data_IF_924313093764
#
_entry.id   IF_924313093764
#
_cell.length_a   1.000
_cell.length_b   1.000
_cell.length_c   1.000
_cell.angle_alpha   90.00
_cell.angle_beta   90.00
_cell.angle_gamma   90.00
#
_symmetry.space_group_name_H-M   'P 1'
#
loop_
_entity.id
_entity.type
_entity.pdbx_description
1 polymer ?
#
# COMPACT_ATOMS: atom_id res chain seq x y z
N UNK A 1 -10.71 -27.21 2.33
CA UNK A 1 -10.58 -26.21 3.57
C UNK A 1 -8.97 -26.27 3.99
N UNK A 2 -8.23 -27.72 4.38
CA UNK A 2 -7.13 -27.98 4.83
C UNK A 2 -6.09 -27.49 3.68
N UNK A 3 -5.99 -27.02 2.61
CA UNK A 3 -5.35 -26.50 2.48
C UNK A 3 -5.36 -25.21 1.80
N UNK A 4 -6.33 -24.29 2.60
CA UNK A 4 -6.45 -22.79 3.03
C UNK A 4 -6.07 -22.49 3.96
N UNK A 5 -6.11 -23.32 5.41
CA UNK A 5 -5.28 -23.21 6.62
C UNK A 5 -3.78 -23.61 6.18
N UNK A 6 -3.60 -24.49 5.40
CA UNK A 6 -2.04 -24.87 4.95
C UNK A 6 -1.42 -23.31 4.16
N UNK A 7 -2.35 -22.72 3.68
CA UNK A 7 -1.86 -21.69 3.06
C UNK A 7 -1.82 -20.40 3.53
N UNK A 8 -2.46 -20.06 4.78
CA UNK A 8 -2.80 -19.02 6.00
C UNK A 8 -1.48 -19.82 6.69
N UNK A 9 -1.10 -20.62 7.08
CA UNK A 9 0.10 -21.31 7.75
C UNK A 9 1.05 -20.78 7.49
N UNK A 10 1.42 -21.14 5.86
CA UNK A 10 2.66 -20.83 5.02
C UNK A 10 2.43 -18.88 4.94
N UNK A 11 1.57 -18.65 4.50
CA UNK A 11 1.76 -16.87 4.46
C UNK A 11 2.36 -16.25 5.89
N UNK A 12 1.82 -16.93 6.97
CA UNK A 12 1.81 -16.47 8.62
C UNK A 12 3.31 -16.28 8.70
N UNK A 13 4.47 -17.94 8.39
CA UNK A 13 5.33 -18.05 9.05
C UNK A 13 6.40 -17.55 7.92
N UNK A 14 6.15 -17.01 6.75
CA UNK A 14 7.00 -16.29 5.91
C UNK A 14 6.93 -15.04 6.59
N UNK A 15 6.13 -14.30 6.95
CA UNK A 15 5.91 -12.46 7.53
C UNK A 15 6.65 -13.09 8.77
N UNK A 16 6.39 -14.02 9.65
CA UNK A 16 7.27 -13.94 10.64
C UNK A 16 8.81 -14.55 10.59
N UNK A 17 9.17 -14.95 9.34
CA UNK A 17 10.52 -15.23 9.19
C UNK A 17 11.34 -13.75 8.67
N UNK A 18 10.74 -13.12 8.13
CA UNK A 18 10.74 -11.60 7.56
C UNK A 18 11.03 -10.55 8.59
N UNK A 19 10.72 -11.10 10.02
CA UNK A 19 10.41 -10.15 11.17
C UNK A 19 9.37 -9.43 11.60
N UNK A 20 8.53 -10.16 10.87
CA UNK A 20 6.91 -9.38 11.77
C UNK A 20 6.90 -9.55 12.91
N UNK A 21 6.42 -9.26 14.25
CA UNK A 21 6.32 -9.54 15.35
C UNK A 21 5.03 -10.02 15.72
N UNK A 22 5.29 -10.92 16.70
CA UNK A 22 3.66 -11.49 17.24
C UNK A 22 2.40 -11.17 16.93
N UNK A 23 2.26 -9.60 17.91
CA UNK A 23 1.05 -9.21 17.53
C UNK A 23 1.35 -8.61 16.34
N UNK A 24 1.85 -8.46 15.42
CA UNK A 24 1.80 -8.20 13.91
C UNK A 24 0.64 -9.70 13.17
N UNK A 25 1.56 -10.63 13.67
CA UNK A 25 1.36 -12.26 12.80
C UNK A 25 -0.18 -12.29 13.53
N UNK A 26 -0.37 -11.98 14.85
CA UNK A 26 -1.93 -12.10 14.94
C UNK A 26 -2.92 -11.37 14.61
N UNK A 27 -2.83 -10.37 14.26
CA UNK A 27 -3.69 -9.59 13.62
C UNK A 27 -4.20 -9.63 12.56
N UNK A 28 -2.98 -10.18 11.59
CA UNK A 28 -3.49 -10.55 10.29
C UNK A 28 -4.06 -12.27 10.33
N UNK A 29 -3.59 -12.81 10.96
CA UNK A 29 -4.69 -14.34 11.30
C UNK A 29 -5.73 -13.80 11.44
N UNK A 30 -6.41 -13.17 12.27
CA UNK A 30 -7.60 -12.58 12.23
C UNK A 30 -8.53 -12.31 11.13
N UNK A 31 -8.01 -11.21 10.78
CA UNK A 31 -8.12 -10.57 9.67
C UNK A 31 -8.39 -11.78 8.44
N UNK A 32 -7.40 -12.34 7.68
CA UNK A 32 -7.22 -13.51 6.84
C UNK A 32 -8.00 -14.66 7.35
N UNK A 33 -8.22 -15.15 8.20
CA UNK A 33 -9.53 -16.40 8.84
C UNK A 33 -11.26 -15.34 8.45
N UNK A 34 -11.43 -13.97 8.76
CA UNK A 34 -12.32 -13.45 8.42
C UNK A 34 -12.59 -13.77 6.75
N UNK A 35 -11.35 -13.14 6.02
CA UNK A 35 -11.53 -13.54 4.63
C UNK A 35 -11.64 -14.84 4.42
N UNK A 36 -10.83 -15.32 4.70
CA UNK A 36 -10.97 -17.15 4.15
C UNK A 36 -12.26 -17.93 4.07
N UNK A 37 -13.25 -17.64 5.57
CA UNK A 37 -14.82 -17.95 6.10
C UNK A 37 -15.52 -17.23 4.89
N UNK A 38 -15.34 -16.26 4.13
CA UNK A 38 -16.11 -15.02 3.42
C UNK A 38 -15.70 -16.20 1.70
N UNK A 39 -15.16 -16.65 1.62
CA UNK A 39 -14.45 -16.86 0.44
C UNK A 39 -14.94 -18.57 0.40
N UNK A 40 -15.24 -19.10 1.43
CA UNK A 40 -15.58 -20.66 1.35
C UNK A 40 -16.24 -21.03 0.39
N UNK A 41 -15.63 -22.23 -0.05
CA UNK A 41 -16.26 -23.23 -1.31
C UNK A 41 -16.61 -22.19 -2.81
N UNK A 42 -15.84 -20.87 -2.56
CA UNK A 42 -15.83 -20.06 -4.08
C UNK A 42 -14.53 -20.84 -4.82
N UNK A 43 -14.33 -20.41 -5.93
CA UNK A 43 -13.19 -21.17 -6.83
C UNK A 43 -12.25 -20.48 -6.49
N UNK A 44 -11.00 -21.40 -6.79
CA UNK A 44 -9.51 -20.63 -6.54
C UNK A 44 -9.44 -20.23 -7.87
N UNK A 45 -10.12 -18.52 -7.99
CA UNK A 45 -9.59 -18.27 -9.47
C UNK A 45 -9.48 -16.65 -8.72
N UNK A 46 -9.13 -15.61 -9.65
CA UNK A 46 -9.09 -14.27 -9.49
C UNK A 46 -9.84 -13.50 -9.30
N UNK A 47 -11.18 -14.25 -10.29
CA UNK A 47 -12.36 -13.31 -9.91
C UNK A 47 -13.19 -13.66 -8.48
N UNK A 48 -13.33 -14.28 -7.86
CA UNK A 48 -13.54 -14.82 -7.14
C UNK A 48 -12.79 -14.26 -5.58
N UNK A 49 -11.69 -14.37 -5.98
CA UNK A 49 -11.16 -13.89 -5.06
C UNK A 49 -11.07 -12.14 -5.16
N UNK A 50 -10.86 -11.55 -5.86
CA UNK A 50 -11.37 -10.16 -6.11
C UNK A 50 -13.23 -9.80 -5.34
N UNK A 51 -13.99 -10.67 -5.80
CA UNK A 51 -15.49 -10.27 -5.43
C UNK A 51 -15.57 -10.98 -3.58
N UNK A 52 -15.05 -11.87 -3.22
CA UNK A 52 -14.91 -12.14 -2.03
C UNK A 52 -14.04 -11.10 -1.24
N UNK A 53 -13.12 -10.28 -1.59
CA UNK A 53 -12.09 -9.30 -0.97
C UNK A 53 -13.12 -8.22 -0.71
N UNK A 54 -13.60 -7.28 -2.41
CA UNK A 54 -14.69 -6.09 -2.00
C UNK A 54 -15.73 -6.56 -0.64
N UNK A 55 -15.95 -7.54 -0.69
CA UNK A 55 -17.04 -7.85 0.49
C UNK A 55 -16.67 -7.85 1.90
N UNK A 56 -15.57 -8.80 2.22
CA UNK A 56 -14.62 -8.55 3.11
C UNK A 56 -14.34 -6.82 3.33
N UNK A 57 -13.73 -6.03 2.47
CA UNK A 57 -13.24 -4.61 2.89
C UNK A 57 -14.81 -3.57 3.19
N UNK A 58 -15.97 -3.84 2.42
CA UNK A 58 -16.86 -3.34 2.55
C UNK A 58 -17.78 -3.66 4.31
N UNK A 59 -17.31 -4.98 4.55
CA UNK A 59 -17.82 -5.46 5.87
C UNK A 59 -16.27 -4.55 7.54
N UNK A 60 -15.61 -4.47 7.00
CA UNK A 60 -14.85 -3.63 7.84
C UNK A 60 -14.33 -2.54 8.29
N UNK A 61 -14.70 -1.98 9.59
CA UNK A 61 -14.15 -0.63 10.47
C UNK A 61 -12.74 0.19 9.56
N UNK A 62 -13.14 1.56 9.02
CA UNK A 62 -12.48 2.32 8.95
C UNK A 62 -10.95 2.02 9.12
N UNK A 63 -10.68 1.53 10.21
CA UNK A 63 -9.59 1.84 11.04
C UNK A 63 -8.96 0.37 10.54
N UNK A 64 -9.66 -0.78 10.48
CA UNK A 64 -8.92 -1.78 10.22
C UNK A 64 -9.13 -1.76 8.54
N UNK A 65 -9.31 -1.02 7.97
CA UNK A 65 -9.31 -1.31 6.04
C UNK A 65 -8.41 -1.15 5.66
N UNK A 66 -7.11 -0.44 5.56
CA UNK A 66 -5.73 -0.50 5.54
C UNK A 66 -5.04 -2.14 5.46
N UNK A 67 -5.26 -2.06 6.99
CA UNK A 67 -4.78 -3.63 7.18
C UNK A 67 -5.42 -5.05 6.72
N UNK A 68 -6.91 -4.54 6.36
CA UNK A 68 -7.58 -5.30 5.58
C UNK A 68 -7.29 -5.68 4.38
N UNK A 69 -7.22 -4.75 3.24
CA UNK A 69 -6.13 -4.08 1.88
C UNK A 69 -4.88 -4.72 2.13
N UNK A 70 -3.95 -4.72 2.73
CA UNK A 70 -2.44 -5.27 2.67
C UNK A 70 -2.72 -6.42 3.12
N UNK A 71 -3.07 -7.54 3.59
CA UNK A 71 -3.48 -8.48 4.36
C UNK A 71 -4.14 -9.50 2.93
N UNK A 72 -5.20 -8.99 2.48
CA UNK A 72 -5.94 -9.35 0.80
C UNK A 72 -4.83 -9.32 0.44
N UNK A 73 -4.05 -8.34 -0.56
CA UNK A 73 -3.14 -8.17 -1.71
C UNK A 73 -2.21 -9.43 -1.34
N UNK A 74 -1.65 -9.26 -0.16
CA UNK A 74 -0.70 -10.35 -0.18
C UNK A 74 -0.74 -11.75 0.16
N UNK A 75 -2.25 -11.89 0.16
CA UNK A 75 -2.34 -13.41 0.47
C UNK A 75 -2.72 -14.25 -1.07
N UNK A 76 -3.41 -12.72 -2.04
CA UNK A 76 -3.72 -13.53 -3.12
C UNK A 76 -2.91 -14.33 -3.77
N UNK A 77 -1.49 -14.53 -3.94
CA UNK A 77 -0.58 -15.54 -4.72
C UNK A 77 -0.43 -16.91 -3.65
N UNK A 78 -0.80 -17.07 -2.49
CA UNK A 78 -1.01 -17.87 -1.81
C UNK A 78 -2.90 -18.44 -1.69
N UNK A 79 -3.84 -17.61 -2.08
CA UNK A 79 -4.93 -18.36 -2.68
C UNK A 79 -5.10 -18.68 -3.97
N UNK A 80 -4.16 -18.53 -4.44
CA UNK A 80 -4.05 -18.94 -5.98
C UNK A 80 -2.88 -20.06 -6.41
N UNK A 81 -2.08 -20.33 -4.97
CA UNK A 81 -1.63 -21.37 -5.17
C UNK A 81 -0.15 -21.18 -5.62
N UNK A 82 -0.17 -19.68 -6.38
CA UNK A 82 1.11 -19.16 -7.09
C UNK A 82 2.51 -19.46 -6.35
N UNK A 83 3.08 -20.27 -5.96
CA UNK A 83 4.46 -20.41 -5.56
C UNK A 83 5.29 -19.70 -6.01
N UNK A 84 5.44 -19.44 -7.29
CA UNK A 84 6.70 -19.05 -7.86
C UNK A 84 6.82 -17.70 -7.72
N UNK A 85 4.96 -17.29 -8.25
CA UNK A 85 4.91 -15.35 -7.66
C UNK A 85 5.16 -14.91 -6.36
N UNK A 86 4.96 -15.87 -4.84
CA UNK A 86 5.39 -15.55 -3.56
C UNK A 86 6.90 -15.28 -3.77
N UNK A 87 7.52 -16.29 -4.18
CA UNK A 87 9.09 -15.84 -4.09
C UNK A 87 9.41 -15.23 -4.64
N UNK A 88 8.99 -14.69 -5.90
CA UNK A 88 9.41 -13.34 -6.80
C UNK A 88 9.32 -11.80 -5.88
N UNK A 89 7.94 -11.98 -5.25
CA UNK A 89 8.00 -11.17 -4.71
C UNK A 89 8.95 -11.05 -2.77
N UNK A 90 8.77 -12.56 -2.63
CA UNK A 90 9.79 -12.11 -1.25
C UNK A 90 11.28 -11.93 -1.56
N UNK A 91 11.98 -12.30 -2.81
CA UNK A 91 12.79 -11.63 -2.89
C UNK A 91 13.17 -9.96 -3.08
N UNK A 92 12.25 -9.65 -3.55
CA UNK A 92 12.04 -8.00 -3.90
C UNK A 92 11.10 -7.00 -2.37
N UNK A 93 11.81 -7.98 -0.87
CA UNK A 93 11.35 -7.35 0.07
C UNK A 93 9.61 -6.47 -0.15
N UNK A 94 9.12 -7.73 -0.94
CA UNK A 94 7.13 -7.43 -1.01
C UNK A 94 6.34 -7.75 -0.02
N UNK A 95 7.00 -8.10 0.89
CA UNK A 95 6.07 -8.63 1.90
C UNK A 95 5.97 -7.81 3.09
N UNK A 96 5.02 -6.95 3.54
CA UNK A 96 5.04 -6.19 4.52
C UNK A 96 5.38 -6.86 5.95
N UNK A 97 6.44 -5.89 6.86
CA UNK A 97 6.17 -7.01 8.63
C UNK A 97 6.05 -6.05 9.62
N UNK A 98 5.18 -5.19 8.96
CA UNK A 98 4.71 -3.81 10.31
C UNK A 98 3.33 -3.76 9.51
N UNK A 99 2.28 -3.38 10.63
CA UNK A 99 1.16 -2.70 10.35
C UNK A 99 1.19 -1.22 10.52
N UNK A 100 1.31 -0.30 9.85
CA UNK A 100 1.23 1.01 9.56
C UNK A 100 -0.26 2.07 9.79
N UNK A 101 0.04 3.18 10.93
CA UNK A 101 -1.36 3.43 11.21
C UNK A 101 -1.43 4.98 10.66
N UNK A 102 -1.98 4.87 9.45
CA UNK A 102 -1.98 6.04 8.13
C UNK A 102 -3.36 6.92 8.52
N UNK A 103 -3.42 7.99 8.50
CA UNK A 103 -4.67 9.27 8.90
C UNK A 103 -6.04 8.73 7.71
N UNK A 104 -6.48 7.51 7.58
CA UNK A 104 -7.53 7.30 6.50
C UNK A 104 -8.81 8.14 6.97
N UNK A 105 -9.48 8.62 5.66
CA UNK A 105 -10.56 9.24 5.78
C UNK A 105 -11.78 8.85 4.81
N UNK A 106 -12.83 9.14 4.78
CA UNK A 106 -13.86 8.90 4.05
C UNK A 106 -13.56 9.14 2.61
N UNK A 107 -13.10 9.94 2.35
CA UNK A 107 -12.50 10.34 0.53
C UNK A 107 -11.83 10.90 0.60
N UNK A 108 -11.32 10.76 -0.96
CA UNK A 108 -9.79 11.79 -1.15
C UNK A 108 -10.12 13.30 -0.54
N UNK A 109 -11.38 13.91 -0.88
CA UNK A 109 -11.57 15.67 -0.39
C UNK A 109 -11.15 15.40 0.98
N UNK A 110 -11.84 14.39 1.75
CA UNK A 110 -11.64 14.73 2.97
C UNK A 110 -10.18 14.49 3.62
N UNK A 111 -9.44 13.86 3.19
CA UNK A 111 -7.91 13.91 2.98
C UNK A 111 -7.47 14.83 2.71
N UNK A 112 -7.41 15.18 1.79
CA UNK A 112 -7.01 16.64 1.04
C UNK A 112 -7.05 17.98 2.15
N UNK A 113 -8.41 17.94 2.74
CA UNK A 113 -8.84 19.29 4.04
C UNK A 113 -8.36 18.43 5.24
N UNK A 114 -7.59 17.49 5.58
CA UNK A 114 -6.85 16.66 6.72
C UNK A 114 -5.36 17.30 6.43
N UNK A 115 -4.97 17.33 5.09
CA UNK A 115 -3.82 18.07 5.27
C UNK A 115 -3.41 19.32 5.13
N UNK A 116 -4.21 20.22 4.43
CA UNK A 116 -4.43 21.31 4.85
C UNK A 116 -4.55 22.18 5.75
N UNK A 117 -5.52 21.51 7.01
CA UNK A 117 -5.55 21.96 8.47
C UNK A 117 -4.46 21.66 8.67
N UNK A 118 -3.45 20.83 8.73
CA UNK A 118 -2.23 19.93 9.41
C UNK A 118 -1.68 21.11 8.66
N UNK A 119 -1.30 21.66 7.69
CA UNK A 119 -0.28 23.12 7.43
C UNK A 119 0.03 21.64 6.58
N UNK A 120 0.71 20.55 6.31
CA UNK A 120 1.31 19.90 5.40
C UNK A 120 2.33 20.53 4.24
N UNK A 121 3.28 20.79 4.43
CA UNK A 121 4.21 21.09 3.24
C UNK A 121 5.43 20.52 2.66
N UNK A 122 5.89 19.54 3.59
CA UNK A 122 7.30 19.08 3.51
C UNK A 122 6.87 17.93 2.42
N UNK A 123 7.64 18.17 1.22
CA UNK A 123 7.21 17.22 0.27
C UNK A 123 8.92 17.23 -0.48
N UNK A 124 9.40 16.19 -0.58
CA UNK A 124 10.83 15.18 -0.60
C UNK A 124 11.43 15.99 -2.38
N UNK A 125 12.29 16.14 -2.34
CA UNK A 125 12.99 16.91 -3.81
C UNK A 125 12.40 15.86 -4.74
N UNK A 126 12.00 14.80 -4.69
CA UNK A 126 11.72 13.80 -5.65
C UNK A 126 10.11 14.38 -6.37
N UNK A 127 9.43 14.95 -5.43
CA UNK A 127 8.05 15.26 -6.20
C UNK A 127 8.27 16.61 -7.21
N UNK A 128 9.20 17.78 -6.95
CA UNK A 128 9.30 19.07 -7.43
C UNK A 128 10.63 18.24 -8.66
N UNK A 129 11.31 17.39 -8.76
CA UNK A 129 11.74 16.44 -10.07
C UNK A 129 11.27 15.86 -11.02
N UNK A 130 10.17 15.41 -10.65
CA UNK A 130 9.10 14.42 -11.05
C UNK A 130 8.08 15.58 -12.15
N UNK A 131 7.85 16.62 -11.26
CA UNK A 131 6.72 17.43 -12.14
C UNK A 131 7.06 18.19 -13.10
N UNK A 132 8.67 19.05 -12.73
CA UNK A 132 9.06 19.64 -13.44
C UNK A 132 10.08 18.87 -14.52
N UNK A 133 9.67 17.62 -14.96
CA UNK A 133 9.77 16.61 -16.01
C UNK A 133 8.95 16.25 -16.51
N UNK A 134 7.58 16.44 -15.84
CA UNK A 134 6.24 16.26 -16.76
C UNK A 134 6.38 17.44 -17.51
N UNK A 135 6.85 18.76 -17.23
CA UNK A 135 6.34 20.30 -17.68
C UNK A 135 7.68 20.14 -18.61
N UNK A 136 8.52 19.61 -18.74
CA UNK A 136 9.88 19.53 -19.93
C UNK A 136 9.42 18.76 -21.00
N UNK A 137 8.77 17.63 -20.73
CA UNK A 137 8.18 16.40 -21.23
C UNK A 137 6.87 17.03 -22.28
N UNK A 138 6.64 18.00 -22.10
CA UNK A 138 5.08 18.81 -22.53
C UNK A 138 4.00 18.73 -22.16
N UNK A 139 3.96 18.05 -20.84
CA UNK A 139 2.26 17.53 -20.48
C UNK A 139 1.44 18.52 -20.32
N UNK A 140 0.27 18.63 -20.48
CA UNK A 140 -0.46 19.56 -20.20
C UNK A 140 -0.54 19.83 -18.19
N UNK A 141 -1.24 20.87 -18.46
CA UNK A 141 -0.65 21.91 -16.77
C UNK A 141 -2.34 21.26 -15.93
N UNK A 142 -3.02 20.72 -16.46
CA UNK A 142 -4.18 20.74 -15.61
C UNK A 142 -3.93 18.83 -15.30
N UNK A 143 -3.76 17.93 -16.16
CA UNK A 143 -2.69 17.01 -15.85
C UNK A 143 -2.04 16.87 -15.15
N UNK A 144 -0.82 18.01 -14.77
CA UNK A 144 0.35 17.88 -14.12
C UNK A 144 -0.19 18.55 -12.91
N UNK A 145 -1.23 19.27 -12.33
CA UNK A 145 -1.94 19.91 -11.27
C UNK A 145 -2.61 18.48 -10.48
N UNK A 146 -3.50 17.59 -11.69
CA UNK A 146 -3.86 16.14 -11.10
C UNK A 146 -3.36 15.27 -10.63
N UNK A 147 -1.58 15.17 -10.84
CA UNK A 147 -0.51 14.15 -10.30
C UNK A 147 -0.29 14.44 -9.52
N UNK A 148 -0.20 16.20 -9.04
CA UNK A 148 0.54 16.33 -8.20
C UNK A 148 -0.24 16.20 -7.29
N UNK A 149 -1.32 17.09 -7.19
CA UNK A 149 -2.60 16.60 -5.70
C UNK A 149 -2.46 15.19 -5.46
N UNK A 150 -2.38 14.04 -6.34
CA UNK A 150 -2.45 12.33 -5.73
C UNK A 150 -1.02 12.31 -5.24
N UNK A 151 0.00 12.79 -5.54
CA UNK A 151 1.62 12.38 -4.72
C UNK A 151 1.68 13.10 -3.99
N UNK A 152 0.86 14.49 -3.51
CA UNK A 152 0.98 15.17 -2.03
C UNK A 152 0.46 13.88 -1.09
N UNK A 153 -0.98 13.96 -1.43
CA UNK A 153 -1.80 12.97 -0.55
C UNK A 153 -1.01 12.10 -0.23
N UNK A 154 -0.49 11.06 -1.15
CA UNK A 154 0.21 9.64 -0.98
C UNK A 154 1.92 10.00 -0.38
N UNK A 155 1.95 11.56 -0.26
CA UNK A 155 3.40 11.64 0.50
C UNK A 155 2.87 12.01 1.96
N UNK A 156 1.93 12.74 1.95
CA UNK A 156 1.07 13.07 3.29
C UNK A 156 1.12 12.33 3.99
N UNK A 157 0.08 10.86 3.65
CA UNK A 157 0.29 9.52 3.98
C UNK A 157 1.77 8.96 4.31
N UNK A 158 2.83 9.22 3.65
CA UNK A 158 4.13 8.86 4.00
C UNK A 158 4.99 9.45 5.26
N UNK A 159 4.60 10.63 5.55
CA UNK A 159 5.40 11.79 6.45
C UNK A 159 5.79 10.74 7.59
N UNK A 160 5.28 10.39 8.07
CA UNK A 160 5.56 10.09 9.53
C UNK A 160 5.71 8.17 9.63
N UNK A 161 6.24 7.90 8.45
CA UNK A 161 6.64 6.53 8.37
C UNK A 161 7.98 5.97 7.75
N UNK A 162 8.68 4.76 7.95
CA UNK A 162 10.01 4.78 7.58
C UNK A 162 9.92 4.71 6.19
N UNK A 163 11.23 5.40 5.48
CA UNK A 163 11.49 5.60 4.19
C UNK A 163 11.77 3.62 3.44
N UNK A 164 10.94 3.09 3.06
CA UNK A 164 10.76 1.45 2.98
C UNK A 164 9.59 1.14 1.63
N UNK A 165 10.26 0.47 0.49
CA UNK A 165 9.51 0.32 -0.19
C UNK A 165 8.16 -0.43 0.21
N UNK A 166 7.55 -0.80 1.21
CA UNK A 166 6.75 -1.29 2.26
C UNK A 166 5.64 -0.67 2.59
N UNK A 167 6.49 0.50 3.22
CA UNK A 167 5.64 1.65 3.50
C UNK A 167 5.03 2.46 2.39
N UNK A 168 5.70 2.41 0.93
CA UNK A 168 5.46 3.01 -0.17
C UNK A 168 4.10 2.56 -0.85
N UNK A 169 3.90 1.01 -0.42
CA UNK A 169 3.34 0.29 -0.84
C UNK A 169 2.03 0.19 -0.18
N UNK A 170 2.23 0.38 1.65
CA UNK A 170 1.07 0.72 1.82
C UNK A 170 0.31 1.91 1.91
N UNK A 171 1.25 2.77 1.60
CA UNK A 171 0.39 4.07 1.43
C UNK A 171 -0.14 4.54 0.33
N UNK A 172 0.28 4.01 -1.02
CA UNK A 172 -0.74 3.59 -2.21
C UNK A 172 -2.04 2.83 -1.80
N UNK A 173 -2.10 1.70 -0.65
CA UNK A 173 -3.49 0.89 -0.36
C UNK A 173 -4.49 1.95 0.32
N UNK A 174 -3.55 2.94 1.05
CA UNK A 174 -4.45 3.75 1.81
C UNK A 174 -5.10 4.52 0.77
N UNK A 175 -4.30 5.12 -0.25
CA UNK A 175 -4.73 6.09 -0.77
C UNK A 175 -5.64 6.08 -1.95
N UNK A 176 -5.61 4.42 -2.38
CA UNK A 176 -6.77 3.63 -2.93
C UNK A 176 -8.05 3.49 -2.37
N UNK A 177 -8.08 3.22 -1.33
CA UNK A 177 -8.97 3.33 -0.16
C UNK A 177 -10.31 4.66 -0.50
N UNK A 178 -9.18 5.72 -0.70
CA UNK A 178 -10.12 6.96 -0.90
C UNK A 178 -10.88 7.39 -2.12
N UNK A 179 -10.49 6.62 -3.07
CA UNK A 179 -11.27 6.86 -4.55
C UNK A 179 -12.10 5.58 -4.40
N UNK A 180 -13.53 6.58 -5.04
CA UNK A 180 -14.73 5.99 -5.27
C UNK A 180 -14.83 5.13 -6.35
N UNK A 181 -13.66 5.36 -7.52
CA UNK A 181 -13.94 4.69 -9.08
C UNK A 181 -13.01 4.15 -9.18
N UNK A 182 -12.85 2.96 -10.20
CA UNK A 182 -12.29 1.99 -10.82
C UNK A 182 -11.01 2.49 -11.21
N UNK A 183 -12.18 3.87 -12.66
CA UNK A 183 -10.85 4.63 -13.39
C UNK A 183 -9.67 5.26 -12.83
N UNK A 184 -10.20 5.81 -11.84
CA UNK A 184 -9.56 6.60 -10.85
C UNK A 184 -8.14 5.78 -9.89
N UNK A 185 -8.58 4.39 -9.28
CA UNK A 185 -7.48 3.41 -9.37
C UNK A 185 -7.01 3.12 -9.71
N UNK A 186 -7.28 3.08 -11.03
CA UNK A 186 -6.14 2.48 -12.72
C UNK A 186 -5.02 3.68 -12.43
N UNK A 187 -5.59 4.96 -12.32
CA UNK A 187 -5.21 5.69 -13.09
C UNK A 187 -3.98 6.05 -11.90
N UNK A 188 -4.51 6.04 -10.94
CA UNK A 188 -3.53 6.57 -9.19
C UNK A 188 -2.58 5.08 -9.50
N UNK A 189 -2.71 3.68 -9.72
CA UNK A 189 -1.41 2.74 -9.95
C UNK A 189 -0.38 2.89 -10.82
N UNK A 190 -1.05 3.34 -12.21
CA UNK A 190 0.13 3.55 -13.03
C UNK A 190 0.92 4.68 -12.36
N UNK A 191 0.22 6.31 -12.31
CA UNK A 191 0.79 7.38 -11.63
C UNK A 191 1.97 6.58 -10.59
N UNK A 192 1.39 6.01 -9.69
CA UNK A 192 2.35 5.80 -8.17
C UNK A 192 3.56 4.64 -8.49
N UNK A 193 3.56 3.84 -9.61
CA UNK A 193 4.43 3.28 -10.24
C UNK A 193 5.73 3.99 -11.07
N UNK A 194 5.15 5.51 -11.61
CA UNK A 194 5.83 5.74 -12.86
C UNK A 194 6.69 6.79 -11.47
N UNK A 195 6.04 7.15 -10.54
CA UNK A 195 6.85 8.13 -9.62
C UNK A 195 7.58 7.19 -8.58
N UNK A 196 7.52 6.02 -8.16
CA UNK A 196 7.94 5.15 -7.21
C UNK A 196 10.10 5.29 -7.58
N UNK A 197 10.47 5.39 -8.93
CA UNK A 197 11.56 5.66 -8.95
C UNK A 197 12.34 6.65 -8.56
N UNK A 198 11.97 8.04 -8.54
CA UNK A 198 11.92 9.10 -8.07
C UNK A 198 12.08 9.39 -7.07
N UNK A 199 10.83 8.81 -5.69
CA UNK A 199 10.75 8.84 -4.66
C UNK A 199 11.67 7.95 -4.16
N UNK A 200 12.40 6.68 -4.57
CA UNK A 200 13.44 6.17 -3.98
C UNK A 200 14.77 6.51 -3.78
N UNK A 201 15.02 7.37 -5.28
CA UNK A 201 16.39 7.86 -5.72
C UNK A 201 16.63 9.44 -4.73
N UNK A 202 15.08 10.35 -4.15
CA UNK A 202 15.33 11.40 -3.95
C UNK A 202 14.54 11.63 -2.76
N UNK A 203 14.65 10.78 -1.19
CA UNK A 203 13.73 11.02 -0.49
C UNK A 203 13.65 12.04 0.76
N UNK A 204 12.84 12.31 1.15
CA UNK A 204 12.76 13.38 2.57
C UNK A 204 13.96 13.78 3.01
N UNK A 205 14.29 15.13 3.28
CA UNK A 205 15.55 15.73 3.82
C UNK A 205 15.88 15.07 5.34
N UNK A 206 14.68 14.74 6.22
CA UNK A 206 15.33 13.94 7.83
C UNK A 206 15.56 12.35 7.07
N UNK A 207 15.00 11.66 6.18
CA UNK A 207 15.22 10.63 5.61
C UNK A 207 16.73 10.14 5.42
N UNK A 208 17.40 11.30 4.57
CA UNK A 208 18.36 11.73 4.16
C UNK A 208 19.19 11.31 5.53
N UNK A 209 18.98 12.51 6.21
CA UNK A 209 20.02 12.57 7.44
C UNK A 209 20.57 11.16 8.28
N UNK A 210 19.50 10.27 8.29
CA UNK A 210 19.40 9.90 8.73
C UNK A 210 20.28 7.87 8.12
N UNK A 211 20.30 8.32 7.50
CA UNK A 211 21.16 7.36 6.12
C UNK A 211 23.06 7.95 6.30
N UNK A 212 22.99 9.61 6.51
CA UNK A 212 24.88 9.62 6.92
C UNK A 212 24.87 9.67 7.96
N UNK A 213 24.17 9.10 8.57
CA UNK A 213 24.83 8.40 10.16
C UNK A 213 25.67 7.54 10.66
N UNK A 214 25.64 6.69 9.44
CA UNK A 214 26.70 5.17 8.92
C UNK A 214 27.58 5.57 8.90
N UNK A 215 28.60 6.49 8.72
CA UNK A 215 30.08 6.51 8.62
C UNK A 215 30.69 6.96 9.75
N UNK A 216 30.92 6.06 11.20
CA UNK A 216 32.08 6.69 12.18
C UNK A 216 32.04 4.91 12.28
#
# INVERSE_FOLDING_TARGET
MAALKDALTAYLHLIERLGATPDVVAARRELLQKLLDGLAGKRRDVDSYHAGVDVFLAGCPLQEKLLAVTCAREFFYFWLDDMKKVMEITSGAGFTVRNLDMPLQGSLDALLQLMRRTGFQRYPPSLGLYLGKLFEDGMAEDEIRRRETLLQALLFLLDSHPFHASSYRMAVDALLLHLDSQQDGEYLRQLVREYFPHWQSFPFASQRLGASGKIA
#
